data_IF_459946145537
#
_entry.id   IF_459946145537
#
_cell.length_a   1.000
_cell.length_b   1.000
_cell.length_c   1.000
_cell.angle_alpha   90.00
_cell.angle_beta   90.00
_cell.angle_gamma   90.00
#
_symmetry.space_group_name_H-M   'P 1'
#
loop_
_entity.id
_entity.type
_entity.pdbx_description
1 polymer ?
#
# COMPACT_ATOMS: atom_id res chain seq x y z
N UNK A 1 -19.53 9.91 3.70
CA UNK A 1 -19.09 8.40 3.10
C UNK A 1 -20.29 7.55 4.28
N UNK A 2 -20.55 6.64 3.18
CA UNK A 2 -21.75 6.13 3.82
C UNK A 2 -21.53 4.66 4.61
N UNK A 3 -21.67 3.84 5.55
CA UNK A 3 -21.21 3.02 6.56
C UNK A 3 -20.60 2.02 5.97
N UNK A 4 -21.18 1.70 4.75
CA UNK A 4 -21.64 0.55 4.67
C UNK A 4 -20.50 0.41 2.90
N UNK A 5 -19.86 1.21 2.25
CA UNK A 5 -18.47 1.29 1.32
C UNK A 5 -17.72 1.11 2.60
N UNK A 6 -17.47 1.70 4.42
CA UNK A 6 -16.35 1.25 5.20
C UNK A 6 -16.10 -0.55 4.90
N UNK A 7 -17.57 -1.26 5.16
CA UNK A 7 -17.43 -2.60 5.27
C UNK A 7 -17.38 -3.27 4.10
N UNK A 8 -17.13 -2.81 3.12
CA UNK A 8 -17.02 -3.12 1.16
C UNK A 8 -15.22 -3.25 1.05
N UNK A 9 -14.47 -2.72 1.92
CA UNK A 9 -13.22 -2.72 1.99
C UNK A 9 -12.66 -4.25 2.56
N UNK A 10 -13.44 -5.03 3.06
CA UNK A 10 -12.91 -6.49 3.36
C UNK A 10 -11.48 -6.37 3.71
N UNK A 11 -10.80 -7.75 3.55
CA UNK A 11 -9.00 -7.63 3.88
C UNK A 11 -8.56 -6.26 3.49
N UNK A 12 -9.02 -5.09 2.60
CA UNK A 12 -8.01 -3.76 1.93
C UNK A 12 -8.20 -3.13 3.18
N UNK A 13 -8.73 -3.53 4.38
CA UNK A 13 -8.35 -2.88 5.64
C UNK A 13 -6.66 -2.29 6.09
N UNK A 14 -5.86 -4.21 5.93
CA UNK A 14 -4.61 -4.62 6.08
C UNK A 14 -3.70 -3.47 4.85
N UNK A 15 -4.21 -3.08 3.88
CA UNK A 15 -3.69 -2.12 3.36
C UNK A 15 -3.48 -0.85 3.58
N UNK A 16 -4.85 -0.85 3.79
CA UNK A 16 -5.09 0.95 4.35
C UNK A 16 -4.05 1.42 5.70
N UNK A 17 -4.59 0.06 6.49
CA UNK A 17 -3.91 0.44 8.09
C UNK A 17 -2.22 0.51 8.07
N UNK A 18 -1.72 -0.49 6.82
CA UNK A 18 -0.20 -0.42 7.16
C UNK A 18 0.27 1.07 6.20
N UNK A 19 -0.25 1.54 5.11
CA UNK A 19 -0.08 2.77 4.64
C UNK A 19 -0.59 3.92 5.77
N UNK A 20 -1.30 4.04 6.55
CA UNK A 20 -1.50 4.80 7.24
C UNK A 20 -0.71 4.86 8.38
N UNK A 21 -0.40 3.67 8.95
CA UNK A 21 0.72 3.98 9.87
C UNK A 21 2.38 4.52 9.41
N UNK A 22 2.54 4.53 7.54
CA UNK A 22 3.98 4.51 7.40
C UNK A 22 3.55 6.09 7.45
N UNK A 23 2.29 6.30 6.69
CA UNK A 23 2.19 7.98 6.65
C UNK A 23 2.31 8.75 8.33
N UNK A 24 1.80 8.14 9.40
CA UNK A 24 1.76 8.50 10.81
C UNK A 24 3.50 8.70 11.47
N UNK A 25 4.50 7.53 10.75
CA UNK A 25 5.57 7.63 11.30
C UNK A 25 6.81 8.38 10.47
N UNK A 26 6.05 9.00 8.97
CA UNK A 26 6.66 9.37 8.48
C UNK A 26 7.05 11.08 8.68
N UNK A 27 5.28 11.60 9.46
CA UNK A 27 5.24 12.56 10.24
C UNK A 27 5.79 12.75 11.24
N UNK A 28 6.02 11.77 12.22
CA UNK A 28 7.13 11.61 13.45
C UNK A 28 8.50 11.80 13.24
N UNK A 29 8.98 11.99 12.03
CA UNK A 29 9.96 12.07 11.53
C UNK A 29 11.10 10.49 11.82
N UNK A 30 9.90 9.91 11.57
CA UNK A 30 10.73 8.37 11.32
C UNK A 30 10.57 7.81 10.05
N UNK A 31 11.21 8.33 8.93
CA UNK A 31 10.87 8.23 7.77
C UNK A 31 11.69 7.37 7.02
N UNK A 32 12.81 6.56 7.28
CA UNK A 32 12.92 5.37 6.93
C UNK A 32 11.86 4.08 7.72
N UNK A 33 11.65 3.84 8.42
CA UNK A 33 10.41 3.19 8.80
C UNK A 33 9.03 3.19 8.48
N UNK A 34 8.80 4.77 8.03
CA UNK A 34 7.71 5.06 7.34
C UNK A 34 7.74 4.54 5.98
N UNK A 35 8.47 4.83 5.30
CA UNK A 35 8.58 4.21 4.25
C UNK A 35 8.66 2.38 3.90
N UNK A 36 8.89 2.27 5.21
CA UNK A 36 8.98 0.21 4.59
C UNK A 36 7.86 0.27 5.23
N UNK A 37 6.97 1.20 6.59
CA UNK A 37 5.73 0.53 6.13
C UNK A 37 4.46 1.19 5.18
N UNK A 38 4.87 2.05 4.53
CA UNK A 38 4.04 2.44 2.86
C UNK A 38 4.76 1.38 1.30
N UNK A 39 6.22 0.98 1.57
CA UNK A 39 6.52 0.25 0.70
C UNK A 39 5.57 -1.15 0.96
N UNK A 40 5.53 -1.77 2.93
CA UNK A 40 5.18 -2.90 2.52
C UNK A 40 3.10 -3.08 2.24
N UNK A 41 2.55 -2.09 2.51
CA UNK A 41 1.24 -1.62 2.30
C UNK A 41 1.40 -2.01 0.54
N UNK A 42 1.99 -1.43 -0.26
CA UNK A 42 2.02 -1.24 -1.70
C UNK A 42 1.90 -2.96 -2.12
N UNK A 43 3.37 -3.72 -1.73
CA UNK A 43 3.71 -4.94 -1.95
C UNK A 43 2.38 -5.73 -1.43
N UNK A 44 1.76 -5.73 -0.18
CA UNK A 44 0.74 -6.17 -0.10
C UNK A 44 -0.46 -5.92 -0.47
N UNK A 45 -0.54 -4.86 -1.19
CA UNK A 45 -2.14 -4.74 -2.05
C UNK A 45 -1.81 -5.13 -3.40
N UNK A 46 -0.22 -5.32 -3.88
CA UNK A 46 -0.63 -6.26 -5.31
C UNK A 46 -0.68 -7.32 -4.71
N UNK A 47 -0.17 -8.27 -3.82
CA UNK A 47 -0.48 -9.80 -3.79
C UNK A 47 -1.80 -9.48 -3.21
N UNK A 48 -2.76 -9.06 -2.51
CA UNK A 48 -4.51 -9.38 -2.59
C UNK A 48 -4.62 -9.04 -3.65
N UNK A 49 -4.36 -8.08 -4.49
CA UNK A 49 -4.91 -7.74 -5.87
C UNK A 49 -4.68 -8.83 -7.03
N UNK A 50 -3.74 -9.48 -6.65
CA UNK A 50 -3.36 -10.88 -7.66
C UNK A 50 -3.90 -12.26 -7.08
N UNK A 51 -4.43 -12.05 -5.73
CA UNK A 51 -5.20 -13.43 -5.19
C UNK A 51 -6.32 -13.40 -4.95
N UNK A 52 -6.81 -11.76 -4.75
CA UNK A 52 -8.24 -12.00 -4.73
C UNK A 52 -9.37 -11.55 -6.22
N UNK A 53 -10.19 -12.41 -6.06
CA UNK A 53 -11.20 -12.48 -7.46
C UNK A 53 -12.07 -11.58 -7.45
N UNK A 54 -12.23 -11.07 -6.03
CA UNK A 54 -13.58 -10.03 -6.79
C UNK A 54 -12.92 -8.34 -5.63
N UNK A 55 -11.94 -7.86 -6.56
CA UNK A 55 -11.97 -6.35 -5.95
C UNK A 55 -13.19 -5.82 -5.47
N UNK A 56 -13.32 -5.31 -4.18
CA UNK A 56 -14.13 -4.84 -3.92
C UNK A 56 -14.36 -3.00 -4.50
N UNK A 57 -15.10 -2.86 -5.85
CA UNK A 57 -15.12 -1.38 -5.95
C UNK A 57 -13.83 -1.21 -7.68
N UNK A 58 -13.33 -1.67 -8.01
CA UNK A 58 -12.23 -1.75 -9.14
C UNK A 58 -12.46 -2.27 -10.03
N UNK A 59 -13.79 -2.17 -10.57
CA UNK A 59 -14.45 -2.52 -11.75
C UNK A 59 -13.84 -2.64 -13.17
N UNK A 60 -13.22 -1.23 -13.19
CA UNK A 60 -13.25 -1.05 -14.80
C UNK A 60 -11.10 -1.03 -15.22
N UNK A 61 -10.85 -1.53 -14.19
CA UNK A 61 -8.85 -1.47 -14.89
C UNK A 61 -9.07 -2.99 -14.71
N UNK A 62 -8.09 -3.34 -15.52
CA UNK A 62 -7.18 -4.74 -16.06
C UNK A 62 -6.69 -4.90 -14.45
N UNK A 63 -6.49 -6.24 -14.34
CA UNK A 63 -5.70 -6.84 -12.37
C UNK A 63 -4.57 -6.52 -12.55
N UNK A 64 -4.42 -6.70 -13.92
CA UNK A 64 -2.76 -6.95 -14.16
C UNK A 64 -2.21 -5.63 -14.27
N UNK A 65 -2.50 -4.65 -14.66
CA UNK A 65 -1.77 -3.53 -14.43
C UNK A 65 -1.98 -2.74 -13.04
N UNK A 66 -2.82 -3.21 -12.63
CA UNK A 66 -2.72 -2.61 -10.74
C UNK A 66 -2.03 -3.36 -9.88
N UNK A 67 -1.97 -4.67 -10.46
CA UNK A 67 -1.14 -5.49 -9.61
C UNK A 67 0.75 -4.97 -10.15
N UNK A 68 0.70 -4.92 -11.15
CA UNK A 68 2.34 -4.34 -11.87
C UNK A 68 2.79 -3.03 -11.82
N UNK A 69 1.30 -2.33 -10.98
CA UNK A 69 1.84 -0.53 -10.99
C UNK A 69 2.00 -0.96 -9.40
N UNK A 70 1.21 -1.80 -8.55
CA UNK A 70 1.57 -1.84 -7.29
C UNK A 70 3.31 -2.24 -6.72
N UNK A 71 3.42 -3.21 -7.14
CA UNK A 71 4.44 -3.85 -7.32
C UNK A 71 5.80 -3.15 -7.71
N UNK A 72 5.68 -2.69 -8.82
CA UNK A 72 6.72 -1.57 -8.99
C UNK A 72 6.85 -0.62 -8.45
N UNK A 73 6.01 0.47 -8.00
CA UNK A 73 5.67 1.40 -6.86
C UNK A 73 6.23 0.72 -5.56
N UNK A 74 6.36 -0.48 -5.22
CA UNK A 74 6.42 -0.66 -3.35
C UNK A 74 8.39 -1.08 -3.72
N UNK A 75 8.09 -1.90 -4.60
CA UNK A 75 9.79 -1.91 -4.64
C UNK A 75 10.38 -0.91 -4.94
N UNK A 76 9.88 0.20 -6.20
CA UNK A 76 10.97 1.44 -6.55
C UNK A 76 11.18 1.79 -4.63
N UNK A 77 10.14 1.97 -4.03
CA UNK A 77 10.24 2.84 -2.40
C UNK A 77 10.53 2.17 -1.42
N UNK A 78 10.81 0.74 -1.92
CA UNK A 78 11.74 -0.21 -0.74
C UNK A 78 13.00 0.10 -1.28
N UNK A 79 13.20 0.11 -2.31
CA UNK A 79 14.99 0.00 -2.92
C UNK A 79 15.24 1.51 -2.40
N UNK A 80 14.44 2.91 -2.86
CA UNK A 80 14.82 3.95 -2.35
C UNK A 80 14.64 4.51 -0.97
N UNK A 81 14.13 3.71 -0.17
CA UNK A 81 14.23 3.65 1.31
C UNK A 81 15.41 3.22 2.44
N UNK A 82 15.68 2.15 1.68
CA UNK A 82 16.85 1.43 1.81
C UNK A 82 18.03 1.76 1.16
N UNK A 83 18.33 2.19 0.10
CA UNK A 83 19.73 3.08 -0.56
C UNK A 83 19.68 4.51 -0.39
N UNK A 84 18.99 5.32 -0.21
CA UNK A 84 19.08 6.62 0.47
C UNK A 84 19.19 6.55 1.59
N UNK A 85 20.63 7.92 2.37
CA UNK A 85 20.55 8.72 3.11
C UNK A 85 19.40 9.19 3.57
N UNK A 86 17.95 8.67 4.23
CA UNK A 86 17.26 9.47 5.08
C UNK A 86 17.99 9.91 6.23
N UNK A 87 19.13 10.72 6.50
CA UNK A 87 19.42 11.13 7.65
C UNK A 87 18.76 12.38 7.86
N UNK A 88 17.71 12.14 8.44
CA UNK A 88 16.48 13.33 9.25
C UNK A 88 17.34 14.11 10.93
#
# INVERSE_FOLDING_TARGET
>A
MSWRGLRRLGPWWLVAVAGLTGLVLVGLHMVRFGGYFMSAALLLGAAMRALLSRPGGLAVRRKWVDVVSLLTLGTALLVAVALVRLDV
#
